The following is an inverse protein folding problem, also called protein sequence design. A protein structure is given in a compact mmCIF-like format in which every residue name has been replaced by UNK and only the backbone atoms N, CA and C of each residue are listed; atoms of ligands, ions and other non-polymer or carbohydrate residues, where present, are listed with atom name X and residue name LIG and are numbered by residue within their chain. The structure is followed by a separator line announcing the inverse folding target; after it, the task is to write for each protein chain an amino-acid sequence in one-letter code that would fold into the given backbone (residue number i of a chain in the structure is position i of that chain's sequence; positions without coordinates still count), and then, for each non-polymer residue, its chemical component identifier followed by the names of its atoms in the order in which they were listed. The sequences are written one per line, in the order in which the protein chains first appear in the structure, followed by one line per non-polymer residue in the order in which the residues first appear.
data_IF_840512852710
#
_entry.id   IF_840512852710
#
_cell.length_a   1.000
_cell.length_b   1.000
_cell.length_c   1.000
_cell.angle_alpha   90.00
_cell.angle_beta   90.00
_cell.angle_gamma   90.00
#
_symmetry.space_group_name_H-M   'P 1'
#
loop_
_entity.id
_entity.type
_entity.pdbx_description
1 polymer ?
#
# COMPACT_ATOMS: atom_id res chain seq x y z
N UNK A 1 -15.58 -4.76 30.30
CA UNK A 1 -16.61 -3.44 29.44
C UNK A 1 -16.74 -5.14 28.23
N UNK A 2 -16.34 -5.53 27.55
CA UNK A 2 -16.89 -6.74 26.26
C UNK A 2 -17.17 -7.50 26.90
N UNK A 3 -16.95 -8.20 27.91
CA UNK A 3 -17.35 -9.70 28.48
C UNK A 3 -18.74 -8.88 29.29
N UNK A 4 -18.71 -7.81 30.29
CA UNK A 4 -19.71 -7.31 30.67
C UNK A 4 -21.00 -7.36 29.98
N UNK A 5 -20.67 -6.89 28.54
CA UNK A 5 -21.52 -6.25 27.30
C UNK A 5 -22.02 -8.32 26.87
N UNK A 6 -21.53 -9.08 27.42
CA UNK A 6 -21.62 -10.14 26.47
C UNK A 6 -21.13 -10.89 25.21
N UNK A 7 -20.47 -9.81 25.15
CA UNK A 7 -19.75 -10.13 23.57
C UNK A 7 -18.60 -11.16 23.70
N UNK A 8 -17.43 -11.46 24.69
CA UNK A 8 -16.70 -12.51 24.73
C UNK A 8 -16.58 -12.93 26.37
N UNK A 9 -15.95 -13.83 25.95
CA UNK A 9 -15.84 -14.98 27.35
C UNK A 9 -14.97 -14.65 28.37
N UNK A 10 -14.67 -14.41 29.67
CA UNK A 10 -13.32 -14.45 30.27
C UNK A 10 -12.32 -14.95 29.94
N UNK A 11 -12.61 -16.64 29.30
CA UNK A 11 -11.46 -17.35 28.81
C UNK A 11 -10.98 -16.96 27.59
N UNK A 12 -11.94 -15.94 26.51
CA UNK A 12 -11.27 -15.95 25.47
C UNK A 12 -10.77 -14.29 25.05
N UNK A 13 -10.97 -13.32 26.45
CA UNK A 13 -10.46 -12.16 26.81
C UNK A 13 -9.16 -12.42 27.40
N UNK A 14 -8.43 -13.71 28.42
CA UNK A 14 -7.40 -14.16 28.70
C UNK A 14 -6.47 -14.61 27.87
N UNK A 15 -6.76 -14.88 26.83
CA UNK A 15 -5.86 -15.40 25.50
C UNK A 15 -5.55 -14.29 24.59
N UNK A 16 -6.82 -13.42 24.17
CA UNK A 16 -6.16 -12.17 23.43
C UNK A 16 -5.36 -11.50 24.61
N UNK A 17 -5.63 -11.31 25.76
CA UNK A 17 -4.67 -10.44 26.55
C UNK A 17 -3.27 -10.78 26.56
N UNK A 18 -2.87 -12.52 26.43
CA UNK A 18 -2.08 -13.56 26.67
C UNK A 18 -1.17 -12.86 25.36
N UNK A 19 -1.69 -13.13 24.06
CA UNK A 19 -1.23 -12.44 22.80
C UNK A 19 -0.74 -11.35 22.26
N UNK A 20 -1.93 -10.04 23.11
CA UNK A 20 -1.32 -8.73 23.11
C UNK A 20 0.31 -8.18 24.06
N UNK A 21 0.01 -9.37 25.07
CA UNK A 21 1.34 -9.15 26.16
C UNK A 21 2.49 -9.75 24.78
N UNK A 22 2.52 -10.51 23.91
CA UNK A 22 3.57 -11.20 23.32
C UNK A 22 3.77 -9.90 22.05
N UNK A 23 2.64 -9.61 21.31
CA UNK A 23 3.12 -9.23 20.03
C UNK A 23 2.53 -7.92 20.31
N UNK A 24 2.34 -6.82 21.24
CA UNK A 24 1.84 -6.07 21.18
C UNK A 24 0.28 -5.43 20.50
N UNK A 25 0.33 -3.75 20.42
CA UNK A 25 -1.08 -2.90 19.82
C UNK A 25 -2.24 -3.39 20.99
N UNK A 26 -3.76 -3.84 20.16
CA UNK A 26 -5.07 -3.41 20.35
C UNK A 26 -5.12 -4.29 21.14
N UNK A 27 -6.28 -4.54 21.85
CA UNK A 27 -6.86 -5.54 22.97
C UNK A 27 -8.14 -6.19 21.45
N UNK A 28 -8.42 -4.87 20.74
CA UNK A 28 -9.83 -5.10 20.10
C UNK A 28 -9.38 -5.85 19.05
N UNK A 29 -8.56 -5.49 18.08
CA UNK A 29 -7.62 -6.06 17.02
C UNK A 29 -7.20 -7.64 17.16
N UNK A 30 -6.97 -7.92 18.63
CA UNK A 30 -6.32 -9.25 19.12
C UNK A 30 -7.42 -10.81 19.26
N UNK A 31 -8.48 -9.31 19.46
CA UNK A 31 -10.44 -10.16 19.88
C UNK A 31 -10.82 -10.73 18.41
N UNK A 32 -10.54 -9.79 17.23
CA UNK A 32 -10.68 -10.16 16.03
C UNK A 32 -10.15 -11.29 15.31
N UNK A 33 -8.93 -11.43 15.26
CA UNK A 33 -7.32 -11.56 14.87
C UNK A 33 -7.49 -12.95 15.16
N UNK A 34 -7.83 -13.49 16.31
CA UNK A 34 -8.52 -14.47 17.20
C UNK A 34 -9.94 -15.64 16.77
N UNK A 35 -10.81 -14.43 15.64
CA UNK A 35 -12.21 -15.24 15.94
C UNK A 35 -13.39 -15.20 16.49
N UNK A 36 -12.83 -14.40 17.79
CA UNK A 36 -13.35 -14.20 19.35
C UNK A 36 -14.45 -13.61 18.83
N UNK A 37 -14.41 -11.94 18.08
CA UNK A 37 -15.22 -11.00 18.07
C UNK A 37 -15.09 -10.81 16.67
N UNK A 38 -16.19 -10.31 15.77
CA UNK A 38 -16.31 -9.82 14.78
C UNK A 38 -16.25 -8.97 14.31
N UNK A 39 -15.47 -8.05 13.12
CA UNK A 39 -15.17 -6.27 12.89
C UNK A 39 -15.93 -5.68 13.10
N UNK A 40 -17.22 -6.37 12.66
CA UNK A 40 -18.64 -5.43 12.49
C UNK A 40 -19.06 -5.02 14.21
N UNK A 41 -19.04 -6.25 14.57
CA UNK A 41 -19.54 -6.11 16.58
C UNK A 41 -18.40 -5.55 17.03
N UNK A 42 -17.09 -5.25 17.04
CA UNK A 42 -15.96 -4.72 17.75
C UNK A 42 -16.02 -2.89 17.20
N UNK A 43 -16.54 -2.74 16.22
CA UNK A 43 -16.90 -1.70 15.75
C UNK A 43 -18.27 -0.43 16.49
N UNK A 44 -19.16 -1.71 16.06
CA UNK A 44 -20.72 -0.84 16.54
C UNK A 44 -20.62 -0.67 18.06
N UNK A 45 -19.66 -1.74 18.86
CA UNK A 45 -19.47 -1.82 19.99
C UNK A 45 -18.50 -0.52 20.68
N UNK A 46 -18.10 -0.13 19.84
CA UNK A 46 -16.62 1.56 20.23
C UNK A 46 -17.76 2.43 19.98
N UNK A 47 -18.34 2.07 18.58
CA UNK A 47 -19.61 3.61 18.62
C UNK A 47 -20.41 3.85 19.36
N UNK A 48 -20.83 3.15 19.95
CA UNK A 48 -22.02 2.94 21.10
C UNK A 48 -21.33 3.46 22.45
N UNK A 49 -20.02 2.89 22.49
CA UNK A 49 -19.43 3.10 23.99
C UNK A 49 -18.74 4.51 24.31
N UNK A 50 -18.45 5.19 22.91
CA UNK A 50 -17.92 6.64 22.36
C UNK A 50 -19.02 7.52 21.95
N UNK A 51 -19.99 7.32 21.57
CA UNK A 51 -21.20 7.99 21.19
C UNK A 51 -20.50 9.14 19.85
N UNK A 52 -19.88 8.01 19.44
CA UNK A 52 -19.20 8.57 17.91
C UNK A 52 -19.85 7.70 16.71
N UNK A 53 -20.43 8.14 15.16
CA UNK A 53 -20.72 7.09 14.28
C UNK A 53 -19.39 6.04 14.13
N UNK A 54 -19.94 4.86 13.49
CA UNK A 54 -19.50 3.74 12.72
C UNK A 54 -19.38 3.85 11.73
N UNK A 55 -18.33 3.82 10.47
CA UNK A 55 -17.99 3.63 8.87
C UNK A 55 -17.70 2.17 8.25
N UNK A 56 -18.53 1.87 7.48
CA UNK A 56 -17.54 0.48 6.62
C UNK A 56 -17.20 1.33 5.51
N UNK A 57 -15.44 1.38 6.02
CA UNK A 57 -14.43 1.67 4.20
C UNK A 57 -14.91 1.08 3.31
N UNK A 58 -15.45 0.14 3.02
CA UNK A 58 -15.76 -1.19 1.60
C UNK A 58 -16.67 -0.36 0.96
N UNK A 59 -17.71 0.14 1.57
CA UNK A 59 -19.19 0.68 0.98
C UNK A 59 -18.72 1.82 0.10
N UNK A 60 -17.93 2.73 1.29
CA UNK A 60 -17.12 4.25 0.86
C UNK A 60 -16.15 4.44 -0.36
N UNK A 61 -16.47 5.24 -1.66
CA UNK A 61 -15.80 5.76 -2.28
C UNK A 61 -15.38 7.37 -1.61
N UNK A 62 -14.23 7.08 -1.34
CA UNK A 62 -13.61 8.69 -0.84
C UNK A 62 -13.15 9.37 -1.92
N UNK A 63 -13.18 10.96 -2.30
CA UNK A 63 -13.08 12.00 -3.27
C UNK A 63 -11.21 12.18 -3.00
N UNK A 64 -10.48 11.93 -3.96
CA UNK A 64 -8.41 12.06 -4.13
C UNK A 64 -8.77 13.72 -3.76
N UNK A 65 -9.57 14.64 -3.47
CA UNK A 65 -8.71 15.65 -2.96
C UNK A 65 -9.18 15.93 -1.68
N UNK A 66 -9.90 14.72 -1.31
CA UNK A 66 -10.06 14.69 0.54
C UNK A 66 -8.95 13.59 0.91
N UNK A 67 -8.97 12.44 -0.04
CA UNK A 67 -7.42 11.43 0.74
C UNK A 67 -6.16 12.85 0.50
N UNK A 68 -6.34 13.94 -0.29
CA UNK A 68 -4.88 14.45 -0.12
C UNK A 68 -4.67 15.73 0.93
N UNK A 69 -5.78 15.67 1.81
CA UNK A 69 -5.82 16.32 2.89
C UNK A 69 -4.64 16.07 4.12
N UNK A 70 -4.45 14.75 4.00
CA UNK A 70 -3.69 14.21 5.02
C UNK A 70 -2.68 13.11 4.25
N UNK A 71 -1.50 13.91 4.44
CA UNK A 71 -0.09 13.09 4.33
C UNK A 71 -0.41 11.58 4.26
N UNK A 72 0.40 10.56 3.34
CA UNK A 72 0.36 9.24 3.47
C UNK A 72 1.05 8.62 5.24
N UNK A 73 2.04 9.33 5.24
CA UNK A 73 2.77 8.69 6.60
C UNK A 73 2.12 9.77 7.89
N UNK A 74 1.24 10.25 7.51
CA UNK A 74 0.36 10.94 8.95
C UNK A 74 -0.47 9.60 9.20
N UNK A 75 -1.34 9.60 7.75
CA UNK A 75 -2.84 8.28 7.61
C UNK A 75 -1.92 7.25 8.91
N UNK A 76 -0.74 6.56 8.17
CA UNK A 76 0.05 5.41 8.45
C UNK A 76 0.48 5.47 9.92
N UNK A 77 1.20 6.58 10.37
CA UNK A 77 1.27 6.79 11.79
C UNK A 77 0.29 6.64 12.66
N UNK A 78 -0.99 7.02 12.68
CA UNK A 78 -2.32 7.36 13.39
C UNK A 78 -3.08 6.20 13.22
N UNK A 79 -2.89 5.81 11.71
CA UNK A 79 -3.94 4.62 11.71
C UNK A 79 -4.93 5.38 11.39
N UNK A 80 -5.70 6.21 10.32
CA UNK A 80 -6.32 7.31 10.28
C UNK A 80 -6.79 7.19 8.24
N UNK A 81 -8.19 7.95 8.66
CA UNK A 81 -7.81 7.99 6.80
C UNK A 81 -9.18 9.52 6.71
N UNK A 82 -9.18 10.51 5.82
CA UNK A 82 -10.29 11.12 5.96
C UNK A 82 -11.06 10.83 5.03
N UNK A 83 -12.68 10.67 5.44
CA UNK A 83 -13.60 10.25 4.54
C UNK A 83 -14.46 11.41 3.96
N UNK A 84 -14.58 12.39 4.30
CA UNK A 84 -15.40 13.19 4.01
C UNK A 84 -14.91 15.17 4.81
N UNK A 85 -15.50 15.98 3.69
CA UNK A 85 -14.94 17.31 4.29
C UNK A 85 -16.24 18.07 4.09
N UNK A 86 -16.74 18.73 4.46
CA UNK A 86 -18.01 19.89 4.81
C UNK A 86 -17.36 21.01 5.23
N UNK A 87 -17.31 22.28 4.58
CA UNK A 87 -16.88 23.64 5.03
C UNK A 87 -15.76 23.39 5.82
N UNK A 88 -15.71 23.78 7.21
CA UNK A 88 -14.23 23.93 7.70
C UNK A 88 -14.25 22.49 8.54
N UNK A 89 -15.08 21.59 8.20
CA UNK A 89 -15.46 19.72 9.46
C UNK A 89 -14.76 18.74 8.44
N UNK A 90 -13.86 18.33 8.67
CA UNK A 90 -13.28 17.00 8.02
C UNK A 90 -13.56 15.98 9.06
N UNK A 91 -14.13 15.13 8.62
CA UNK A 91 -13.98 13.36 9.12
C UNK A 91 -13.44 12.77 8.78
N UNK A 92 -12.82 11.99 9.86
CA UNK A 92 -11.67 10.87 9.84
C UNK A 92 -12.08 9.61 10.83
N UNK A 93 -11.78 8.56 9.73
CA UNK A 93 -12.05 7.34 10.51
C UNK A 93 -10.55 7.13 11.18
N UNK A 94 -11.23 6.45 12.97
CA UNK A 94 -10.16 6.24 13.22
C UNK A 94 -10.54 4.91 14.11
N UNK A 95 -9.48 3.73 14.21
CA UNK A 95 -9.62 3.14 15.17
C UNK A 95 -10.02 3.60 16.73
N UNK A 96 -9.55 4.60 17.02
CA UNK A 96 -10.05 5.27 18.35
C UNK A 96 -10.20 6.33 18.68
N UNK A 97 -11.42 7.05 18.61
CA UNK A 97 -11.39 8.10 18.65
C UNK A 97 -11.61 9.06 19.81
N UNK A 98 -11.02 8.14 21.13
CA UNK A 98 -10.56 8.92 22.54
C UNK A 98 -8.49 9.32 22.10
N UNK A 99 -8.18 9.17 21.37
CA UNK A 99 -7.15 9.76 20.95
C UNK A 99 -6.92 11.35 20.71
N UNK A 100 -7.14 11.97 21.51
CA UNK A 100 -6.83 13.43 21.31
C UNK A 100 -5.55 14.16 20.84
N UNK A 101 -4.55 13.04 20.63
CA UNK A 101 -3.31 13.68 20.59
C UNK A 101 -3.78 13.44 19.25
N UNK A 102 -3.87 12.52 18.19
CA UNK A 102 -4.12 12.17 17.25
C UNK A 102 -5.12 13.18 16.34
N UNK A 103 -6.06 13.81 17.22
CA UNK A 103 -6.72 14.58 16.34
C UNK A 103 -6.58 16.37 16.47
N UNK A 104 -6.02 16.44 17.50
CA UNK A 104 -5.29 17.71 18.17
C UNK A 104 -4.32 18.23 16.72
N UNK A 105 -3.05 17.13 16.89
CA UNK A 105 -1.71 16.99 15.29
C UNK A 105 -2.66 17.08 13.73
N UNK A 106 -4.04 16.57 13.65
CA UNK A 106 -4.71 16.70 12.57
C UNK A 106 -5.47 17.97 12.00
N UNK A 107 -6.17 18.29 13.35
CA UNK A 107 -6.54 19.77 13.22
C UNK A 107 -5.49 20.68 13.52
N UNK A 108 -4.23 21.01 13.80
CA UNK A 108 -3.23 21.85 13.84
C UNK A 108 -2.79 21.84 12.25
N UNK A 109 -2.34 20.65 11.49
CA UNK A 109 -1.85 20.16 10.44
C UNK A 109 -2.75 20.89 9.30
N UNK A 110 -4.14 20.51 9.59
CA UNK A 110 -4.83 20.99 8.56
C UNK A 110 -6.16 22.02 8.69
N UNK A 111 -6.08 22.50 9.60
CA UNK A 111 -6.81 23.82 9.87
C UNK A 111 -8.16 23.34 10.25
N UNK A 112 -8.64 22.24 9.63
CA UNK A 112 -10.34 21.79 9.88
C UNK A 112 -10.55 21.43 11.43
N UNK A 113 -11.88 21.30 11.72
CA UNK A 113 -12.16 20.88 12.95
C UNK A 113 -12.33 19.27 12.63
N UNK A 114 -12.02 18.59 13.60
CA UNK A 114 -11.61 16.81 13.00
C UNK A 114 -13.09 16.08 13.58
N UNK A 115 -13.37 15.74 12.99
CA UNK A 115 -14.59 15.14 13.86
C UNK A 115 -14.81 13.48 13.01
N UNK A 116 -14.29 12.56 14.34
CA UNK A 116 -13.99 11.27 13.95
C UNK A 116 -15.34 10.14 13.98
N UNK A 117 -15.10 8.96 13.20
CA UNK A 117 -16.15 8.59 12.72
C UNK A 117 -14.95 6.99 13.52
N UNK A 118 -15.69 5.81 13.66
CA UNK A 118 -15.26 4.91 14.39
C UNK A 118 -15.27 3.40 13.13
N UNK A 119 -14.02 3.22 12.76
CA UNK A 119 -13.50 1.89 11.55
C UNK A 119 -12.61 0.78 12.56
N UNK A 120 -12.65 -0.25 11.90
CA UNK A 120 -11.76 -1.54 12.58
C UNK A 120 -10.33 -1.11 11.74
N UNK A 121 -9.66 -1.56 12.78
CA UNK A 121 -8.26 -1.38 12.28
C UNK A 121 -7.92 -2.11 10.80
N UNK A 122 -8.22 -3.33 10.39
CA UNK A 122 -8.24 -4.06 9.61
C UNK A 122 -8.78 -3.35 8.24
N UNK A 123 -10.00 -2.78 8.00
CA UNK A 123 -10.22 -2.05 7.12
C UNK A 123 -9.67 -0.15 6.95
N UNK A 124 -9.40 0.42 8.01
CA UNK A 124 -8.49 1.35 7.70
C UNK A 124 -6.75 1.04 7.16
N UNK A 125 -6.59 0.26 7.54
CA UNK A 125 -5.11 -0.96 7.04
C UNK A 125 -5.46 -0.94 5.37
N UNK A 126 -6.25 -1.28 4.87
CA UNK A 126 -6.82 -1.86 3.72
C UNK A 126 -6.90 -0.71 3.09
N UNK A 127 -8.05 0.30 3.49
CA UNK A 127 -8.09 1.61 2.63
C UNK A 127 -7.05 2.30 2.43
N UNK A 128 -6.50 2.71 3.64
CA UNK A 128 -5.02 3.91 3.64
C UNK A 128 -4.12 2.96 2.10
N UNK A 129 -3.96 1.40 2.50
CA UNK A 129 -3.60 0.87 1.00
C UNK A 129 -3.69 1.27 -0.85
N UNK A 130 -5.34 1.41 -0.25
CA UNK A 130 -6.26 1.35 -1.53
C UNK A 130 -6.17 2.74 -1.93
N UNK A 131 -5.97 3.72 -1.00
CA UNK A 131 -6.15 5.37 -1.40
C UNK A 131 -4.91 6.33 -1.68
N UNK A 132 -3.39 5.38 -0.59
CA UNK A 132 -1.92 6.10 -0.48
C UNK A 132 -1.46 5.18 -1.20
N UNK A 133 -1.54 4.06 -1.30
CA UNK A 133 -0.84 3.19 -2.60
C UNK A 133 -0.97 3.94 -3.64
N UNK A 134 0.81 4.24 -3.99
CA UNK A 134 0.73 4.94 -5.00
C UNK A 134 -0.22 5.03 -5.99
N UNK A 135 -0.33 5.43 -7.26
CA UNK A 135 -0.92 5.02 -8.41
C UNK A 135 -0.49 4.11 -9.42
N UNK A 136 0.82 4.13 -9.04
CA UNK A 136 1.94 3.52 -9.05
C UNK A 136 1.98 1.97 -8.64
N UNK A 137 1.31 1.62 -7.45
CA UNK A 137 1.72 0.37 -6.87
C UNK A 137 0.49 -0.28 -7.44
N UNK A 138 -0.77 0.42 -7.26
CA UNK A 138 -1.81 -0.23 -8.54
C UNK A 138 -1.45 -0.73 -9.90
N UNK A 139 -0.86 0.02 -10.28
CA UNK A 139 -0.52 0.22 -11.64
C UNK A 139 0.64 -1.31 -11.57
N UNK A 140 1.91 -1.15 -10.78
CA UNK A 140 2.89 -2.30 -10.64
C UNK A 140 1.98 -3.52 -10.20
N UNK A 141 1.38 -3.09 -9.16
CA UNK A 141 0.04 -4.45 -8.87
C UNK A 141 -0.30 -5.54 -10.39
N UNK A 142 -0.98 -4.54 -11.08
CA UNK A 142 -1.95 -5.20 -12.78
C UNK A 142 -0.69 -5.21 -13.44
N UNK A 143 0.38 -4.74 -13.51
CA UNK A 143 1.98 -5.24 -14.47
C UNK A 143 2.32 -6.26 -13.84
N UNK A 144 2.38 -6.82 -12.17
CA UNK A 144 3.09 -7.49 -11.86
C UNK A 144 1.83 -8.99 -12.17
N UNK A 145 0.60 -8.28 -11.86
CA UNK A 145 -0.65 -9.83 -12.33
C UNK A 145 -0.25 -10.30 -13.62
N UNK A 146 -0.51 -9.09 -14.45
CA UNK A 146 -0.23 -9.22 -15.81
C UNK A 146 0.72 -10.21 -16.26
N UNK A 147 1.88 -10.10 -15.71
CA UNK A 147 3.01 -11.01 -16.22
C UNK A 147 3.06 -12.04 -15.39
N UNK A 148 2.82 -12.50 -14.57
CA UNK A 148 2.07 -13.63 -13.62
C UNK A 148 1.13 -14.20 -14.23
N UNK A 149 0.09 -14.08 -14.54
CA UNK A 149 -1.10 -14.45 -15.71
C UNK A 149 -0.88 -14.92 -16.51
N UNK A 150 0.21 -14.58 -17.45
CA UNK A 150 1.42 -14.74 -18.79
C UNK A 150 1.92 -16.23 -18.32
N UNK A 151 1.49 -17.17 -17.68
CA UNK A 151 1.89 -18.58 -17.64
C UNK A 151 2.24 -19.05 -19.21
N UNK A 152 3.37 -19.15 -19.52
CA UNK A 152 4.22 -19.94 -20.42
C UNK A 152 4.33 -20.21 -22.02
N UNK A 153 3.82 -18.88 -22.56
CA UNK A 153 3.98 -18.73 -24.13
C UNK A 153 4.22 -17.39 -24.62
N UNK A 154 4.38 -15.92 -24.51
CA UNK A 154 4.71 -14.48 -24.83
C UNK A 154 5.68 -14.23 -23.85
N UNK A 155 6.34 -14.53 -23.16
CA UNK A 155 7.83 -13.32 -23.37
C UNK A 155 8.88 -14.28 -24.13
N UNK A 156 8.89 -13.79 -25.47
CA UNK A 156 9.60 -14.35 -26.29
C UNK A 156 11.63 -13.69 -26.05
N UNK A 157 11.71 -14.73 -25.18
CA UNK A 157 13.21 -15.06 -25.08
C UNK A 157 13.53 -15.51 -26.26
N UNK A 158 14.14 -13.79 -26.98
CA UNK A 158 14.90 -14.10 -28.27
C UNK A 158 16.12 -15.02 -28.07
N UNK A 159 15.86 -15.96 -28.59
CA UNK A 159 17.08 -17.15 -28.73
C UNK A 159 18.70 -16.71 -29.06
N UNK A 160 19.54 -17.25 -28.37
CA UNK A 160 20.63 -16.52 -29.08
C UNK A 160 21.60 -16.37 -30.45
N UNK A 161 20.97 -16.75 -30.93
CA UNK A 161 21.32 -17.66 -32.24
C UNK A 161 21.17 -17.19 -33.74
N UNK A 162 19.78 -15.99 -33.80
CA UNK A 162 19.93 -15.00 -34.55
C UNK A 162 19.70 -13.95 -34.56
N UNK A 163 20.68 -13.18 -35.71
CA UNK A 163 21.08 -11.91 -35.88
C UNK A 163 20.23 -11.17 -35.87
N UNK A 164 19.88 -10.19 -34.18
CA UNK A 164 19.04 -9.17 -33.99
C UNK A 164 19.28 -8.31 -34.26
N UNK A 165 18.22 -7.68 -35.43
CA UNK A 165 18.29 -6.95 -36.55
C UNK A 165 17.07 -5.59 -34.99
N UNK A 166 17.77 -4.99 -34.46
CA UNK A 166 17.85 -3.57 -33.55
C UNK A 166 16.40 -3.04 -33.96
N UNK A 167 16.23 -3.00 -35.31
CA UNK A 167 14.49 -2.39 -36.03
C UNK A 167 13.45 -3.55 -35.28
N UNK A 168 14.03 -4.89 -35.15
CA UNK A 168 12.66 -5.65 -34.62
C UNK A 168 12.30 -5.35 -33.04
N UNK A 169 13.60 -4.68 -32.26
CA UNK A 169 13.37 -4.49 -30.93
C UNK A 169 12.79 -2.91 -30.68
N UNK A 170 13.07 -2.29 -31.23
CA UNK A 170 12.39 -0.85 -31.73
C UNK A 170 10.98 -0.67 -31.89
N UNK A 171 10.60 -1.81 -32.76
CA UNK A 171 9.05 -1.87 -33.53
C UNK A 171 8.30 -3.11 -32.10
N UNK A 172 8.56 -3.69 -31.39
CA UNK A 172 7.99 -4.08 -29.73
C UNK A 172 7.01 -2.71 -29.23
N UNK A 173 6.02 -3.04 -29.33
CA UNK A 173 5.28 -2.20 -29.24
C UNK A 173 5.30 -1.34 -27.82
N UNK A 174 5.04 0.01 -27.80
CA UNK A 174 4.92 0.18 -26.41
C UNK A 174 3.79 -0.27 -25.54
N UNK A 175 3.12 -1.22 -25.73
CA UNK A 175 1.90 -1.92 -24.74
C UNK A 175 2.88 -3.22 -23.96
N UNK A 176 3.98 -3.36 -24.29
CA UNK A 176 4.64 -4.80 -23.64
C UNK A 176 5.28 -4.60 -22.07
N UNK A 177 4.55 -5.43 -21.24
CA UNK A 177 4.14 -5.19 -20.18
C UNK A 177 6.20 -4.80 -19.03
N UNK A 178 6.97 -5.59 -19.70
CA UNK A 178 7.87 -4.92 -19.56
C UNK A 178 8.41 -3.31 -19.86
N UNK A 179 8.14 -2.61 -21.01
CA UNK A 179 8.33 -1.31 -21.05
C UNK A 179 7.87 -0.17 -20.16
N UNK A 180 6.18 -0.87 -19.91
CA UNK A 180 5.17 0.05 -18.85
C UNK A 180 6.18 -0.67 -17.47
N UNK A 181 6.52 -1.63 -16.88
CA UNK A 181 7.12 -1.54 -15.90
C UNK A 181 8.11 -0.89 -15.49
N UNK A 182 9.34 -0.70 -16.13
CA UNK A 182 10.58 0.10 -16.29
C UNK A 182 9.73 1.48 -16.68
N UNK A 183 8.67 2.08 -17.34
CA UNK A 183 8.31 3.34 -17.34
C UNK A 183 7.33 4.00 -16.03
N UNK A 184 6.82 2.77 -15.27
CA UNK A 184 6.45 3.53 -13.90
C UNK A 184 7.37 3.53 -12.88
N UNK A 185 8.91 2.47 -12.65
CA UNK A 185 9.95 2.32 -12.40
C UNK A 185 10.61 4.13 -11.98
N UNK A 186 10.56 4.40 -13.67
CA UNK A 186 11.40 5.84 -13.60
C UNK A 186 10.73 7.10 -13.00
N UNK A 187 9.16 6.89 -13.65
CA UNK A 187 8.49 7.87 -13.22
C UNK A 187 7.88 7.64 -11.84
N UNK A 188 8.05 7.06 -10.95
CA UNK A 188 7.86 6.76 -9.49
C UNK A 188 9.10 7.33 -9.05
N UNK A 189 10.27 7.46 -8.98
CA UNK A 189 11.54 7.59 -8.64
C UNK A 189 11.29 9.16 -9.14
N UNK A 190 10.49 9.66 -10.06
CA UNK A 190 10.79 11.31 -9.97
C UNK A 190 9.77 11.59 -8.79
N UNK A 191 8.28 11.02 -9.02
CA UNK A 191 7.38 12.04 -7.91
C UNK A 191 8.25 11.58 -6.61
N UNK A 192 9.21 10.61 -6.10
CA UNK A 192 9.60 10.45 -4.75
C UNK A 192 10.98 11.21 -4.99
N UNK A 193 11.35 11.76 -5.83
CA UNK A 193 12.77 12.80 -5.38
C UNK A 193 13.44 11.74 -5.40
N UNK A 194 13.91 10.50 -5.98
CA UNK A 194 14.84 9.55 -5.59
C UNK A 194 15.82 10.40 -6.68
N UNK A 195 17.28 10.26 -5.57
CA UNK A 195 18.27 10.95 -6.74
C UNK A 195 19.58 9.12 -7.57
N UNK A 196 18.93 7.97 -7.30
CA UNK A 196 19.17 7.01 -8.12
C UNK A 196 18.34 5.73 -7.61
N UNK A 197 18.37 5.49 -8.79
CA UNK A 197 17.54 3.92 -8.93
C UNK A 197 18.68 2.81 -9.37
N UNK A 198 18.42 1.90 -7.97
CA UNK A 198 19.50 0.19 -7.98
C UNK A 198 18.92 -0.41 -9.04
N UNK A 199 18.99 -0.79 -9.82
CA UNK A 199 18.26 -2.25 -10.00
C UNK A 199 19.66 -3.47 -9.90
N UNK A 200 18.85 -4.53 -9.00
CA UNK A 200 19.93 -4.87 -8.28
C UNK A 200 19.50 -6.62 -8.28
N UNK A 201 19.54 -7.44 -9.84
CA UNK A 201 19.65 -8.64 -9.95
C UNK A 201 20.56 -9.54 -9.04
N UNK A 202 19.98 -10.29 -8.56
CA UNK A 202 20.93 -11.42 -7.52
C UNK A 202 21.07 -12.65 -7.77
N UNK A 203 21.10 -13.61 -7.67
CA UNK A 203 20.90 -14.54 -7.72
C UNK A 203 19.69 -15.80 -7.83
N UNK A 204 18.69 -15.66 -6.27
CA UNK A 204 17.70 -15.84 -6.12
C UNK A 204 16.56 -14.96 -6.39
N UNK A 205 17.23 -13.18 -5.92
CA UNK A 205 16.16 -12.42 -6.04
C UNK A 205 16.28 -11.39 -7.02
N UNK A 206 15.46 -10.38 -7.24
CA UNK A 206 15.58 -9.68 -7.97
C UNK A 206 15.22 -8.46 -7.56
N UNK A 207 15.64 -7.19 -7.15
CA UNK A 207 14.93 -5.88 -5.92
C UNK A 207 15.12 -4.58 -7.20
N UNK A 208 14.32 -3.55 -7.15
CA UNK A 208 14.60 -2.23 -7.32
C UNK A 208 14.59 -1.35 -5.85
N UNK A 209 15.91 -0.92 -5.60
CA UNK A 209 15.44 0.55 -4.47
C UNK A 209 15.73 1.84 -5.20
N UNK A 210 15.49 2.74 -4.02
CA UNK A 210 15.96 3.82 -4.44
C UNK A 210 16.55 5.15 -3.41
N UNK A 211 17.24 5.67 -4.10
CA UNK A 211 17.93 6.54 -3.49
C UNK A 211 17.45 7.51 -2.91
N UNK A 212 16.98 7.95 -1.50
CA UNK A 212 16.14 9.35 -1.23
C UNK A 212 16.79 10.36 -0.15
N UNK A 213 17.35 11.27 -0.34
CA UNK A 213 17.81 12.10 0.48
C UNK A 213 19.23 11.33 1.02
N UNK A 214 19.99 10.54 0.77
CA UNK A 214 21.09 9.67 0.84
C UNK A 214 20.75 8.29 1.15
N UNK A 215 19.36 7.76 1.71
CA UNK A 215 18.60 6.70 1.94
C UNK A 215 18.32 6.06 1.19
N UNK A 216 18.60 4.56 1.34
CA UNK A 216 18.22 3.62 0.24
C UNK A 216 16.90 2.63 1.17
N UNK A 217 15.99 2.83 -0.02
CA UNK A 217 14.29 2.58 0.02
C UNK A 217 14.36 0.84 -0.66
N UNK A 218 13.76 -0.49 -0.43
CA UNK A 218 13.32 -0.77 -1.24
C UNK A 218 12.03 -0.20 -1.52
N UNK A 219 11.85 -0.70 -3.02
CA UNK A 219 10.81 -0.19 -3.99
C UNK A 219 9.44 -1.42 -3.89
N UNK A 220 10.31 -2.64 -4.54
CA UNK A 220 9.92 -3.86 -5.09
C UNK A 220 10.81 -4.70 -5.59
N UNK A 221 10.31 -5.93 -5.78
CA UNK A 221 10.96 -7.16 -6.08
C UNK A 221 9.78 -8.03 -7.27
N UNK A 222 10.81 -7.66 -8.37
CA UNK A 222 10.16 -8.15 -9.74
C UNK A 222 10.56 -9.71 -9.60
N UNK A 223 9.78 -10.90 -10.18
CA UNK A 223 10.41 -11.95 -10.71
C UNK A 223 11.95 -11.94 -11.55
N UNK A 224 12.58 -12.99 -10.68
CA UNK A 224 13.67 -13.07 -11.45
C UNK A 224 13.73 -13.41 -12.90
N UNK A 225 12.77 -14.17 -13.78
CA UNK A 225 12.40 -14.07 -15.03
C UNK A 225 12.79 -13.02 -15.89
N UNK A 226 12.11 -11.78 -15.11
CA UNK A 226 12.51 -10.05 -15.47
C UNK A 226 13.66 -9.43 -15.84
N UNK A 227 14.77 -10.34 -15.27
CA UNK A 227 16.19 -9.18 -15.65
C UNK A 227 16.76 -9.43 -16.97
N UNK A 228 16.78 -10.23 -18.07
CA UNK A 228 16.97 -9.94 -18.80
C UNK A 228 16.25 -9.23 -19.57
N UNK A 229 15.42 -9.17 -19.24
CA UNK A 229 14.43 -7.93 -20.33
C UNK A 229 13.99 -6.69 -19.63
N UNK A 230 14.16 -6.54 -18.47
CA UNK A 230 15.02 -5.35 -17.91
C UNK A 230 16.10 -4.68 -18.03
N UNK A 231 17.09 -5.66 -18.43
CA UNK A 231 18.06 -5.15 -18.39
C UNK A 231 18.36 -4.46 -19.82
N UNK A 232 18.12 -5.52 -20.64
CA UNK A 232 17.69 -4.95 -22.32
C UNK A 232 16.76 -3.41 -22.43
N UNK A 233 16.12 -3.46 -21.95
CA UNK A 233 15.09 -2.49 -21.76
C UNK A 233 15.61 -1.17 -21.28
N UNK A 234 16.80 -1.59 -20.45
CA UNK A 234 17.44 -0.30 -19.68
C UNK A 234 18.33 0.64 -20.75
N UNK A 235 19.26 -0.87 -21.30
CA UNK A 235 20.02 -0.68 -22.36
C UNK A 235 19.47 0.21 -23.91
N UNK A 236 18.81 -0.51 -23.84
CA UNK A 236 17.85 0.04 -25.08
C UNK A 236 17.94 1.92 -24.93
N UNK A 237 17.09 1.91 -23.96
CA UNK A 237 16.86 3.76 -23.79
C UNK A 237 17.95 4.05 -23.30
N UNK A 238 19.11 3.92 -22.57
CA UNK A 238 20.47 4.34 -22.73
C UNK A 238 21.48 4.62 -23.64
N UNK A 239 20.80 3.52 -24.91
CA UNK A 239 21.52 3.45 -26.35
C UNK A 239 22.97 2.78 -25.87
N UNK A 240 22.90 1.94 -25.19
CA UNK A 240 23.88 1.16 -24.67
C UNK A 240 23.93 -0.19 -25.97
N UNK A 241 24.63 -0.89 -25.83
CA UNK A 241 25.37 -2.26 -26.68
C UNK A 241 24.48 -3.16 -25.81
N UNK A 242 23.56 -4.08 -26.65
CA UNK A 242 22.18 -5.11 -25.68
C UNK A 242 22.96 -6.46 -25.74
N UNK A 243 24.13 -6.74 -26.78
CA UNK A 243 25.49 -8.21 -26.58
C UNK A 243 25.78 -8.36 -25.79
N UNK A 244 26.52 -6.93 -25.03
CA UNK A 244 27.55 -7.21 -24.01
C UNK A 244 26.57 -6.93 -22.88
N UNK A 245 26.78 -8.18 -22.16
CA UNK A 245 26.26 -8.62 -20.66
C UNK A 245 27.01 -7.56 -19.83
#
# INVERSE_FOLDING_TARGET
MLVTAGKVSSDQLEQALAQQQQEGGRLGTHLVKLGFLDDDELVEFLSQRYGVPAINLAEVEIDETIIKIIPPDVSRKYTILPVSKAGARLTIAMVDPTNVFAMDDIKFMTGYNVEPVVASEAALREAIDKYYGSTHSIELKKVMEDITDTDDTDVEVLDEDDDIDLAELEQQSEEAPVVRLVNIILTDAIKRGASDIHIEPYEKEYRVRYRIDGILYEMMRPPIKLREAITSRVKIMAKLDIAEK
#
